data_IF_209082816196
#
_entry.id   IF_209082816196
#
_cell.length_a   1.000
_cell.length_b   1.000
_cell.length_c   1.000
_cell.angle_alpha   90.00
_cell.angle_beta   90.00
_cell.angle_gamma   90.00
#
_symmetry.space_group_name_H-M   'P 1'
#
loop_
_entity.id
_entity.type
_entity.pdbx_description
1 polymer ?
#
# COMPACT_ATOMS: atom_id res chain seq x y z
N UNK A 1 31.11 -12.16 -12.16
CA UNK A 1 30.68 -11.59 -11.28
C UNK A 1 30.93 -10.31 -11.78
N UNK A 2 32.68 -9.83 -11.65
CA UNK A 2 33.49 -8.84 -11.85
C UNK A 2 33.64 -8.14 -13.65
N UNK A 3 33.40 -9.48 -14.29
CA UNK A 3 33.35 -8.55 -15.76
C UNK A 3 32.10 -8.24 -16.01
N UNK A 4 30.72 -8.43 -15.36
CA UNK A 4 29.43 -7.69 -15.55
C UNK A 4 29.57 -6.55 -14.71
N UNK A 5 30.08 -6.69 -14.16
CA UNK A 5 30.31 -4.88 -13.23
C UNK A 5 31.04 -3.98 -13.48
N UNK A 6 32.97 -4.52 -14.33
CA UNK A 6 33.28 -3.53 -14.69
C UNK A 6 33.23 -3.76 -16.43
N UNK A 7 33.48 -4.61 -17.01
CA UNK A 7 33.77 -4.39 -18.66
C UNK A 7 32.76 -4.15 -19.20
N UNK A 8 31.23 -4.59 -18.63
CA UNK A 8 29.91 -4.91 -19.81
C UNK A 8 29.52 -3.18 -19.87
N UNK A 9 29.11 -2.77 -20.68
CA UNK A 9 28.27 -1.65 -21.24
C UNK A 9 26.67 -2.02 -20.96
N UNK A 10 26.06 -1.01 -20.02
CA UNK A 10 24.90 -1.82 -19.52
C UNK A 10 24.03 -0.57 -19.99
N UNK A 11 24.59 0.66 -20.77
CA UNK A 11 24.24 2.05 -20.84
C UNK A 11 23.11 1.65 -22.03
N UNK A 12 21.81 2.13 -21.78
CA UNK A 12 21.04 1.68 -22.76
C UNK A 12 19.60 0.91 -22.62
N UNK A 13 19.58 0.02 -21.43
CA UNK A 13 19.14 -0.57 -20.70
C UNK A 13 17.95 -0.50 -19.73
N UNK A 14 17.22 -0.22 -19.11
CA UNK A 14 15.99 -0.10 -18.81
C UNK A 14 15.62 -1.51 -17.76
N UNK A 15 15.81 -2.20 -18.16
CA UNK A 15 15.69 -3.77 -16.78
C UNK A 15 17.12 -4.26 -17.26
N UNK A 16 17.70 -4.59 -16.10
CA UNK A 16 19.16 -5.19 -16.14
C UNK A 16 19.50 -6.29 -14.75
N UNK A 17 19.78 -7.58 -15.86
CA UNK A 17 19.36 -8.47 -14.37
C UNK A 17 20.88 -8.95 -14.52
N UNK A 18 21.57 -10.19 -13.87
CA UNK A 18 22.82 -10.68 -13.60
C UNK A 18 22.08 -11.97 -12.90
N UNK A 19 22.41 -13.12 -13.59
CA UNK A 19 22.20 -14.34 -13.07
C UNK A 19 23.12 -15.03 -12.57
N UNK A 20 23.58 -15.03 -11.30
CA UNK A 20 24.63 -16.26 -11.00
C UNK A 20 24.04 -17.43 -10.44
N UNK A 21 25.07 -18.56 -10.57
CA UNK A 21 25.35 -19.40 -10.60
C UNK A 21 26.42 -19.92 -9.85
N UNK A 22 26.41 -20.75 -8.71
CA UNK A 22 27.53 -20.69 -7.62
C UNK A 22 27.93 -22.19 -7.08
N UNK A 23 28.22 -22.62 -6.40
CA UNK A 23 28.65 -23.59 -5.48
C UNK A 23 29.45 -23.51 -4.43
N UNK A 24 29.67 -22.68 -4.53
CA UNK A 24 30.88 -22.29 -3.46
C UNK A 24 31.30 -20.52 -3.31
N UNK A 25 31.59 -20.06 -2.12
CA UNK A 25 32.15 -18.61 -1.80
C UNK A 25 32.54 -17.96 -2.59
N UNK A 26 32.76 -16.47 -2.92
CA UNK A 26 33.86 -15.86 -3.71
C UNK A 26 34.44 -15.55 -2.96
N UNK A 27 35.91 -15.93 -3.75
CA UNK A 27 37.32 -15.25 -3.29
C UNK A 27 37.09 -13.86 -3.30
N UNK A 28 37.67 -13.30 -2.54
CA UNK A 28 37.55 -11.96 -1.88
C UNK A 28 38.77 -10.88 -2.05
N UNK A 29 38.89 -9.93 -2.10
CA UNK A 29 40.12 -8.61 -2.20
C UNK A 29 41.39 -9.12 -2.18
N UNK A 30 42.28 -9.21 -1.41
CA UNK A 30 43.98 -9.94 -2.08
C UNK A 30 44.10 -11.06 -2.39
N UNK A 31 43.20 -12.32 -2.18
CA UNK A 31 42.99 -13.48 -2.37
C UNK A 31 44.04 -13.52 -3.80
N UNK A 32 44.77 -14.12 -4.01
CA UNK A 32 45.54 -14.31 -5.54
C UNK A 32 44.96 -14.86 -6.76
N UNK A 33 43.80 -15.79 -6.15
CA UNK A 33 42.74 -15.96 -7.62
C UNK A 33 41.40 -15.29 -7.44
N UNK A 34 41.28 -14.21 -6.60
CA UNK A 34 40.54 -13.11 -6.76
C UNK A 34 40.70 -12.29 -8.39
N UNK A 35 39.65 -12.76 -9.28
CA UNK A 35 39.48 -11.92 -10.89
C UNK A 35 39.43 -10.56 -10.63
N UNK A 36 39.04 -10.22 -9.21
CA UNK A 36 38.60 -8.39 -9.34
C UNK A 36 39.59 -7.75 -8.04
N UNK A 37 39.53 -8.47 -7.15
CA UNK A 37 40.57 -7.84 -5.94
C UNK A 37 39.89 -7.75 -5.22
N UNK A 38 38.21 -7.70 -5.35
CA UNK A 38 37.17 -6.34 -5.02
C UNK A 38 36.75 -7.60 -3.35
N UNK A 39 36.15 -6.89 -2.44
CA UNK A 39 35.42 -7.66 -1.67
C UNK A 39 33.84 -7.60 -2.52
N UNK A 40 32.87 -9.02 -2.05
CA UNK A 40 31.54 -8.70 -2.13
C UNK A 40 30.84 -7.43 -1.93
N UNK A 41 31.52 -6.91 -1.31
CA UNK A 41 30.74 -5.77 -0.81
C UNK A 41 30.90 -4.57 -1.78
N UNK A 42 32.21 -4.25 -2.18
CA UNK A 42 32.22 -3.11 -3.31
C UNK A 42 31.95 -3.98 -4.55
N UNK A 43 31.74 -5.05 -5.12
CA UNK A 43 31.39 -5.59 -6.53
C UNK A 43 29.69 -5.12 -6.26
N UNK A 44 29.37 -5.38 -5.33
CA UNK A 44 27.61 -4.88 -4.78
C UNK A 44 27.37 -3.93 -5.26
N UNK A 45 28.11 -2.55 -4.94
CA UNK A 45 28.02 -1.44 -4.92
C UNK A 45 28.33 -1.29 -6.23
N UNK A 46 29.35 -1.34 -7.09
CA UNK A 46 29.42 -1.57 -8.68
C UNK A 46 28.06 -1.77 -9.08
N UNK A 47 27.95 -3.12 -9.20
CA UNK A 47 26.45 -3.84 -9.95
C UNK A 47 25.21 -2.91 -9.61
N UNK A 48 25.21 -2.02 -8.08
CA UNK A 48 24.14 -0.69 -8.13
C UNK A 48 24.08 0.02 -8.48
N UNK A 49 25.63 0.56 -8.82
CA UNK A 49 25.59 2.15 -9.54
C UNK A 49 25.12 1.73 -10.99
N UNK A 50 25.25 0.32 -11.76
CA UNK A 50 25.00 0.26 -13.01
C UNK A 50 23.44 -0.11 -13.19
N UNK A 51 22.59 0.17 -11.86
CA UNK A 51 20.99 -0.13 -11.89
C UNK A 51 20.78 -1.84 -12.14
N UNK A 52 21.97 -3.15 -11.89
CA UNK A 52 21.71 -4.07 -11.75
C UNK A 52 20.79 -4.80 -10.72
N UNK A 53 19.96 -5.76 -10.99
CA UNK A 53 19.48 -6.80 -9.92
C UNK A 53 19.90 -8.24 -9.92
N UNK A 54 20.79 -8.41 -8.99
CA UNK A 54 21.29 -9.71 -9.23
C UNK A 54 21.00 -11.22 -8.36
N UNK A 55 20.50 -11.64 -9.17
CA UNK A 55 19.85 -12.81 -8.81
C UNK A 55 21.10 -14.02 -8.40
N UNK A 56 20.73 -14.72 -7.52
CA UNK A 56 22.23 -15.85 -6.91
C UNK A 56 21.31 -17.02 -6.81
N UNK A 57 21.64 -17.95 -7.55
CA UNK A 57 21.19 -19.28 -7.35
C UNK A 57 22.65 -20.17 -7.00
N UNK A 58 22.54 -20.39 -5.35
CA UNK A 58 23.47 -20.76 -4.54
C UNK A 58 22.95 -22.49 -4.36
N UNK A 59 24.13 -23.50 -4.88
CA UNK A 59 24.17 -24.87 -5.44
C UNK A 59 24.78 -25.33 -4.07
N UNK A 60 23.96 -25.79 -3.07
CA UNK A 60 24.58 -26.36 -1.59
C UNK A 60 25.07 -27.90 -1.57
N UNK A 61 25.77 -28.10 -2.63
CA UNK A 61 26.27 -29.37 -3.05
C UNK A 61 27.51 -29.97 -1.47
N UNK A 62 27.08 -31.24 -1.70
CA UNK A 62 27.91 -32.10 -0.51
C UNK A 62 29.13 -31.51 -0.75
N UNK A 63 29.75 -31.45 -1.60
CA UNK A 63 31.15 -31.02 -1.82
C UNK A 63 31.53 -29.34 -0.76
N UNK A 64 30.79 -28.46 -1.31
CA UNK A 64 30.76 -27.26 -0.36
C UNK A 64 30.65 -27.24 1.18
N UNK A 65 29.73 -28.19 1.44
CA UNK A 65 29.06 -28.68 3.00
C UNK A 65 30.32 -27.28 4.50
N UNK A 66 31.21 -27.54 4.11
CA UNK A 66 32.27 -26.15 5.11
C UNK A 66 32.35 -24.97 4.42
N UNK A 67 31.73 -24.68 3.13
CA UNK A 67 31.90 -23.36 2.80
C UNK A 67 30.14 -22.62 2.74
N UNK A 68 29.36 -23.15 2.86
CA UNK A 68 27.94 -22.95 2.59
C UNK A 68 27.58 -21.55 3.25
N UNK A 69 28.22 -21.62 4.59
CA UNK A 69 27.89 -20.59 5.36
C UNK A 69 28.32 -19.09 4.75
N UNK A 70 29.60 -19.29 4.47
CA UNK A 70 30.52 -18.12 3.93
C UNK A 70 29.64 -17.78 2.80
N UNK A 71 29.80 -18.90 1.72
CA UNK A 71 28.87 -18.22 0.60
C UNK A 71 27.63 -17.93 0.76
N UNK A 72 26.71 -18.32 1.33
CA UNK A 72 25.41 -17.95 2.00
C UNK A 72 25.65 -16.19 2.25
N UNK A 73 25.99 -15.94 3.09
CA UNK A 73 26.32 -14.37 3.35
C UNK A 73 26.70 -13.37 2.44
N UNK A 74 28.07 -14.20 2.10
CA UNK A 74 28.17 -13.00 0.53
C UNK A 74 27.06 -12.88 -0.01
N UNK A 75 26.47 -14.25 -0.91
CA UNK A 75 25.37 -13.99 -1.94
C UNK A 75 24.13 -13.48 -1.98
N UNK A 76 23.70 -13.05 -0.26
CA UNK A 76 22.57 -12.72 0.35
C UNK A 76 23.20 -11.21 0.23
N UNK A 77 23.90 -10.99 0.39
CA UNK A 77 24.84 -9.12 0.52
C UNK A 77 24.81 -8.92 -0.75
N UNK A 78 25.04 -9.80 -1.85
CA UNK A 78 25.27 -8.84 -3.29
C UNK A 78 23.90 -8.46 -3.78
N UNK A 79 23.28 -9.57 -3.56
CA UNK A 79 22.02 -10.13 -3.86
C UNK A 79 20.87 -9.09 -3.43
N UNK A 80 21.32 -8.49 -2.47
CA UNK A 80 19.97 -7.72 -1.50
C UNK A 80 19.69 -6.19 -1.65
N UNK A 81 18.66 -6.03 -1.71
CA UNK A 81 17.93 -4.66 -1.47
C UNK A 81 18.64 -3.70 -1.14
N UNK A 82 19.00 -1.94 -1.38
CA UNK A 82 19.27 -1.01 -1.18
C UNK A 82 18.40 -0.39 -0.03
N UNK A 83 16.92 -0.70 0.37
CA UNK A 83 16.24 -0.66 0.95
C UNK A 83 16.38 -1.01 2.80
N UNK A 84 17.23 -1.12 2.61
CA UNK A 84 17.23 -1.56 4.43
C UNK A 84 16.31 -3.14 4.81
N UNK A 85 15.64 -3.51 3.90
CA UNK A 85 15.05 -4.26 4.30
C UNK A 85 15.68 -5.97 4.90
N UNK A 86 16.92 -6.12 4.27
CA UNK A 86 17.47 -6.74 4.03
C UNK A 86 16.92 -8.11 3.08
N UNK A 87 15.90 -7.77 2.33
CA UNK A 87 15.23 -8.61 1.27
C UNK A 87 16.65 -8.84 0.32
N UNK A 88 16.67 -10.34 -0.66
CA UNK A 88 17.66 -10.70 -1.49
C UNK A 88 17.19 -11.40 -2.34
N UNK A 89 17.44 -11.27 -4.06
CA UNK A 89 17.03 -12.06 -4.71
C UNK A 89 18.42 -13.33 -4.72
N UNK A 90 18.12 -14.53 -3.53
CA UNK A 90 18.95 -15.09 -3.19
C UNK A 90 18.27 -16.77 -3.00
N UNK A 91 18.35 -17.54 -3.98
CA UNK A 91 17.81 -18.89 -4.12
C UNK A 91 19.04 -20.10 -3.48
N UNK A 92 18.42 -20.62 -2.59
CA UNK A 92 19.95 -22.00 -2.52
C UNK A 92 18.82 -22.76 -2.76
N UNK A 93 19.48 -23.89 -3.60
CA UNK A 93 19.26 -25.23 -4.08
C UNK A 93 20.22 -25.86 -3.23
N UNK A 94 19.17 -26.60 -2.24
CA UNK A 94 19.74 -28.18 -1.52
C UNK A 94 20.10 -29.15 -2.35
N UNK A 95 21.23 -29.43 -1.81
CA UNK A 95 22.54 -30.74 -2.42
C UNK A 95 22.71 -30.22 -3.80
N UNK A 96 22.52 -28.88 -4.68
CA UNK A 96 22.67 -29.23 -5.86
C UNK A 96 21.83 -29.83 -6.89
N UNK A 97 20.70 -30.41 -6.36
CA UNK A 97 19.40 -31.29 -7.27
C UNK A 97 19.53 -30.52 -8.14
N UNK A 98 19.37 -31.56 -9.46
CA UNK A 98 18.72 -30.61 -10.65
C UNK A 98 17.47 -30.37 -10.91
N UNK A 99 16.71 -31.25 -10.70
CA UNK A 99 15.45 -30.79 -10.36
C UNK A 99 14.82 -29.47 -10.32
N UNK A 100 15.80 -29.72 -8.32
CA UNK A 100 15.70 -28.59 -7.97
C UNK A 100 16.36 -26.96 -8.46
N UNK A 101 17.62 -27.11 -9.18
CA UNK A 101 17.70 -26.17 -9.90
C UNK A 101 17.11 -25.38 -11.25
N UNK A 102 16.26 -26.66 -11.41
CA UNK A 102 15.68 -26.80 -13.08
C UNK A 102 14.13 -25.85 -12.92
N UNK A 103 13.83 -26.19 -11.43
CA UNK A 103 12.73 -25.03 -11.67
C UNK A 103 13.17 -23.89 -10.96
N UNK A 104 14.46 -24.05 -10.28
CA UNK A 104 14.80 -22.68 -10.05
C UNK A 104 14.90 -21.72 -11.46
N UNK A 105 15.95 -21.99 -12.02
CA UNK A 105 15.87 -21.57 -13.06
C UNK A 105 14.30 -21.29 -13.52
N UNK A 106 13.89 -21.94 -13.99
CA UNK A 106 12.15 -21.58 -14.61
C UNK A 106 11.53 -20.70 -13.79
N UNK A 107 11.69 -20.23 -12.79
CA UNK A 107 11.27 -19.57 -12.21
C UNK A 107 11.73 -17.88 -12.18
N UNK A 108 13.23 -17.94 -12.22
CA UNK A 108 13.69 -16.45 -12.59
C UNK A 108 13.64 -16.14 -13.79
N UNK A 109 13.06 -17.20 -14.67
CA UNK A 109 13.45 -17.02 -16.54
C UNK A 109 11.66 -16.47 -16.52
N UNK A 110 10.84 -17.01 -15.67
CA UNK A 110 9.44 -16.73 -15.52
C UNK A 110 8.86 -15.36 -14.76
N UNK A 111 10.03 -14.91 -13.80
CA UNK A 111 10.07 -13.44 -13.21
C UNK A 111 10.41 -12.38 -14.22
N UNK A 112 11.46 -12.46 -14.62
CA UNK A 112 11.58 -11.78 -15.72
C UNK A 112 11.36 -11.42 -16.97
N UNK A 113 10.34 -12.69 -17.43
CA UNK A 113 9.92 -12.29 -18.54
C UNK A 113 8.48 -11.91 -17.56
N UNK A 114 7.84 -11.98 -16.72
CA UNK A 114 6.74 -11.00 -16.58
C UNK A 114 6.98 -9.65 -16.21
N UNK A 115 8.59 -9.44 -15.72
CA UNK A 115 9.19 -7.86 -15.52
C UNK A 115 8.85 -7.32 -16.53
N UNK A 116 9.26 -7.83 -18.07
CA UNK A 116 9.41 -7.20 -19.22
C UNK A 116 7.89 -7.33 -19.97
N UNK A 117 6.97 -7.66 -19.85
CA UNK A 117 5.88 -8.33 -20.50
C UNK A 117 4.35 -7.23 -19.89
N UNK A 118 4.81 -7.53 -18.73
CA UNK A 118 3.56 -7.39 -17.49
C UNK A 118 3.60 -5.28 -17.34
N UNK A 119 2.41 -4.63 -16.95
CA UNK A 119 2.65 -3.26 -16.97
C UNK A 119 2.58 -2.90 -15.91
N UNK A 120 2.68 -1.56 -15.31
CA UNK A 120 2.77 -0.93 -13.57
C UNK A 120 1.66 -1.54 -12.48
N UNK A 121 0.28 -1.25 -13.28
CA UNK A 121 -0.61 -2.05 -12.79
C UNK A 121 -0.85 -3.37 -12.08
N UNK A 122 -0.30 -4.28 -12.92
CA UNK A 122 -0.29 -5.73 -12.30
C UNK A 122 0.77 -5.91 -11.35
N UNK A 123 2.14 -5.42 -11.16
CA UNK A 123 3.06 -5.41 -10.27
C UNK A 123 2.49 -4.48 -9.05
N UNK A 124 1.13 -3.71 -9.16
CA UNK A 124 0.78 -3.13 -8.17
C UNK A 124 -0.54 -3.63 -6.94
N UNK A 125 -1.18 -4.85 -7.95
CA UNK A 125 -2.12 -5.86 -7.95
C UNK A 125 -1.74 -6.68 -7.19
N UNK A 126 -0.45 -7.58 -7.73
CA UNK A 126 0.02 -8.57 -7.43
C UNK A 126 0.73 -8.27 -6.18
N UNK A 127 1.48 -7.05 -5.65
CA UNK A 127 2.18 -6.88 -5.00
C UNK A 127 0.92 -7.08 -3.51
N UNK A 128 0.22 -6.22 -3.69
CA UNK A 128 -1.03 -6.74 -2.02
C UNK A 128 -1.18 -8.13 -1.99
N UNK A 129 -1.63 -8.97 -3.18
CA UNK A 129 -2.01 -10.11 -2.78
C UNK A 129 -0.70 -10.75 -2.34
N UNK A 130 0.76 -10.93 -2.81
CA UNK A 130 1.88 -11.39 -2.34
C UNK A 130 2.15 -11.03 -0.74
N UNK A 131 1.85 -9.80 -0.23
CA UNK A 131 2.07 -9.56 1.07
C UNK A 131 0.90 -10.05 2.28
N UNK A 132 -0.49 -10.29 1.14
CA UNK A 132 -1.22 -11.24 2.00
C UNK A 132 -1.00 -12.52 2.11
N UNK A 133 -0.47 -13.07 0.99
CA UNK A 133 0.05 -14.74 1.07
C UNK A 133 1.19 -14.79 1.87
N UNK A 134 2.17 -13.90 2.19
CA UNK A 134 2.76 -14.07 2.74
C UNK A 134 2.75 -14.22 4.52
N UNK A 135 1.75 -13.06 4.71
CA UNK A 135 1.15 -13.28 5.84
C UNK A 135 0.21 -14.22 6.26
N UNK A 136 -0.34 -15.00 5.27
CA UNK A 136 -0.87 -16.29 5.64
C UNK A 136 0.20 -17.39 5.94
N UNK A 137 0.85 -17.52 5.24
CA UNK A 137 2.04 -18.55 5.11
C UNK A 137 2.63 -19.20 6.55
N UNK A 138 2.52 -20.32 6.31
CA UNK A 138 2.26 -21.29 8.07
C UNK A 138 3.65 -21.43 8.42
N UNK A 139 4.28 -22.39 7.45
CA UNK A 139 5.48 -23.18 7.58
C UNK A 139 7.29 -22.02 7.01
N UNK A 140 8.17 -22.26 7.41
CA UNK A 140 9.26 -21.81 7.04
C UNK A 140 9.76 -21.23 5.61
N UNK A 141 9.20 -22.87 5.28
CA UNK A 141 9.87 -23.24 3.88
C UNK A 141 8.67 -22.28 2.94
N UNK A 142 7.28 -22.53 3.28
CA UNK A 142 6.32 -21.09 2.58
C UNK A 142 6.73 -19.87 2.76
N UNK A 143 6.74 -19.54 3.66
CA UNK A 143 7.50 -18.08 3.89
C UNK A 143 8.63 -17.82 3.10
N UNK A 144 9.69 -19.00 3.15
CA UNK A 144 10.78 -18.28 2.16
C UNK A 144 10.52 -18.43 0.58
N UNK A 145 9.14 -19.40 0.48
CA UNK A 145 9.21 -19.34 -1.02
C UNK A 145 7.91 -17.98 -1.92
N UNK A 146 7.17 -17.40 -0.44
CA UNK A 146 6.53 -16.16 -0.52
C UNK A 146 7.03 -14.99 -0.42
N UNK A 147 8.31 -15.15 -0.21
CA UNK A 147 9.23 -14.19 0.27
C UNK A 147 9.75 -14.29 -0.88
N UNK A 148 10.20 -15.07 -2.11
CA UNK A 148 11.15 -15.18 -2.85
C UNK A 148 10.60 -14.25 -4.07
N UNK A 149 8.78 -14.88 -3.73
CA UNK A 149 7.88 -14.49 -5.12
C UNK A 149 7.88 -12.59 -5.19
N UNK A 150 7.61 -12.15 -3.52
CA UNK A 150 7.22 -10.62 -2.93
C UNK A 150 8.67 -9.87 -3.75
N UNK A 151 9.77 -10.46 -3.62
CA UNK A 151 10.81 -9.97 -4.17
C UNK A 151 10.68 -9.84 -5.44
N UNK A 152 10.79 -10.99 -6.52
CA UNK A 152 10.55 -10.76 -8.28
C UNK A 152 9.58 -9.37 -8.34
N UNK A 153 8.95 -9.90 -7.11
CA UNK A 153 7.28 -8.57 -8.36
C UNK A 153 7.61 -7.18 -7.24
N UNK A 154 8.27 -6.94 -6.71
CA UNK A 154 9.43 -5.53 -5.93
C UNK A 154 10.12 -5.19 -7.00
N UNK A 155 11.04 -5.96 -7.72
CA UNK A 155 12.32 -5.74 -8.80
C UNK A 155 11.22 -5.23 -10.52
N UNK A 156 10.05 -6.13 -10.57
CA UNK A 156 9.18 -5.68 -11.46
C UNK A 156 8.84 -4.26 -11.63
N UNK A 157 8.12 -4.01 -10.24
CA UNK A 157 7.45 -2.80 -9.62
C UNK A 157 8.54 -1.74 -10.25
N UNK A 158 9.81 -1.71 -9.47
CA UNK A 158 11.27 -0.86 -9.11
C UNK A 158 11.55 -0.79 -11.10
N UNK A 159 11.67 -1.59 -11.53
CA UNK A 159 12.00 -1.47 -12.95
C UNK A 159 11.26 -0.52 -13.71
N UNK A 160 9.47 -0.58 -13.86
CA UNK A 160 8.72 0.13 -14.19
C UNK A 160 8.47 1.67 -14.03
N UNK A 161 8.78 1.57 -12.20
CA UNK A 161 9.42 2.83 -12.10
C UNK A 161 10.18 3.27 -12.30
N UNK A 162 11.24 3.42 -12.41
CA UNK A 162 12.58 3.74 -12.93
C UNK A 162 12.46 3.73 -14.29
N UNK A 163 11.71 3.01 -15.23
CA UNK A 163 11.83 3.61 -16.40
C UNK A 163 10.73 5.05 -16.69
N UNK A 164 9.10 4.71 -16.30
CA UNK A 164 8.69 5.60 -15.98
C UNK A 164 9.15 7.06 -15.61
N UNK A 165 9.87 6.95 -14.83
CA UNK A 165 10.81 8.17 -13.95
C UNK A 165 11.70 9.15 -14.46
N UNK A 166 12.65 8.15 -15.83
CA UNK A 166 13.68 8.49 -16.33
C UNK A 166 12.58 9.36 -17.65
N UNK A 167 11.33 8.53 -18.04
CA UNK A 167 10.49 9.01 -19.24
C UNK A 167 9.76 10.74 -19.33
N UNK A 168 9.58 10.26 -17.75
CA UNK A 168 8.26 11.43 -17.37
C UNK A 168 9.30 12.47 -16.99
N UNK A 169 11.03 12.48 -16.88
CA UNK A 169 11.60 13.26 -16.27
C UNK A 169 11.52 13.84 -14.69
N UNK A 170 10.98 12.63 -13.85
CA UNK A 170 10.36 12.64 -12.38
C UNK A 170 11.38 11.82 -11.42
N UNK A 171 11.36 12.16 -10.56
CA UNK A 171 12.21 11.14 -9.11
C UNK A 171 10.93 10.74 -8.49
N UNK A 172 11.61 9.45 -7.69
CA UNK A 172 10.34 9.14 -6.73
C UNK A 172 10.53 10.74 -5.82
N UNK A 173 9.20 10.84 -5.45
CA UNK A 173 9.22 12.25 -4.14
C UNK A 173 9.49 11.39 -2.34
N UNK A 174 10.56 12.17 -2.16
CA UNK A 174 11.52 11.62 -0.73
C UNK A 174 10.22 11.56 0.35
N UNK A 175 9.86 10.44 0.17
CA UNK A 175 9.16 9.20 1.46
C UNK A 175 9.88 9.33 2.73
N UNK A 176 9.72 10.01 3.76
CA UNK A 176 10.66 9.49 5.06
C UNK A 176 9.40 8.73 5.83
N UNK A 177 9.93 8.05 6.59
CA UNK A 177 9.31 7.32 8.45
C UNK A 177 9.66 8.40 9.46
N UNK A 178 8.39 9.16 9.70
CA UNK A 178 8.77 9.33 10.92
C UNK A 178 7.65 8.84 11.94
N UNK A 179 8.41 9.48 13.28
CA UNK A 179 7.61 9.38 14.37
C UNK A 179 7.52 10.86 15.21
N UNK A 180 6.07 11.08 15.82
CA UNK A 180 5.85 12.25 16.03
C UNK A 180 4.75 11.94 17.20
N UNK A 181 5.10 12.82 18.41
CA UNK A 181 4.13 12.69 19.66
C UNK A 181 2.77 13.41 18.98
N UNK A 182 1.36 12.75 19.51
CA UNK A 182 0.51 13.53 19.22
C UNK A 182 -0.01 14.29 19.98
N UNK A 183 0.45 14.68 20.99
CA UNK A 183 0.40 15.43 21.99
C UNK A 183 1.48 16.47 22.20
N UNK A 184 1.86 17.70 22.56
CA UNK A 184 2.52 18.47 23.35
C UNK A 184 3.09 18.03 24.75
N UNK A 185 4.15 17.80 24.76
CA UNK A 185 5.22 17.00 25.59
C UNK A 185 4.88 17.99 27.26
N UNK A 186 4.56 19.24 27.27
CA UNK A 186 4.67 20.14 28.37
C UNK A 186 3.15 20.21 28.71
N UNK A 187 2.26 20.05 28.05
CA UNK A 187 0.71 20.23 28.04
C UNK A 187 -0.17 19.36 26.64
N UNK A 188 0.06 18.10 27.95
CA UNK A 188 -1.00 16.61 27.23
C UNK A 188 -2.56 17.16 26.91
N UNK A 189 -2.83 18.14 26.89
CA UNK A 189 -4.17 18.49 26.42
C UNK A 189 -4.19 19.22 25.16
N UNK A 190 -2.90 19.24 24.57
CA UNK A 190 -2.78 20.58 22.92
C UNK A 190 -2.64 19.09 21.87
N UNK A 191 -3.30 19.15 21.50
CA UNK A 191 -2.69 17.75 20.09
C UNK A 191 -2.02 18.48 19.82
N UNK A 192 -0.88 17.97 19.00
CA UNK A 192 0.15 18.89 17.62
C UNK A 192 -0.10 18.31 16.50
N UNK A 193 -1.34 17.55 15.96
CA UNK A 193 -1.35 17.17 14.69
C UNK A 193 -3.00 17.42 14.33
N UNK A 194 -3.00 17.91 13.28
CA UNK A 194 -4.46 18.16 12.86
C UNK A 194 -4.52 17.04 11.74
N UNK A 195 -5.73 16.12 12.21
CA UNK A 195 -5.99 15.27 11.19
C UNK A 195 -6.85 15.67 9.99
N UNK A 196 -6.68 14.91 8.44
CA UNK A 196 -7.54 15.57 7.58
C UNK A 196 -7.62 14.59 6.90
N UNK A 197 -9.12 14.05 6.22
CA UNK A 197 -8.89 12.82 5.35
C UNK A 197 -9.12 13.62 3.84
N UNK A 198 -8.45 12.82 3.46
CA UNK A 198 -8.35 13.61 1.40
C UNK A 198 -9.61 12.58 0.66
N UNK A 199 -10.91 13.93 0.37
CA UNK A 199 -11.97 13.36 -0.38
C UNK A 199 -11.61 13.95 -1.32
N UNK A 200 -12.62 13.16 -2.67
CA UNK A 200 -12.37 14.02 -3.83
C UNK A 200 -13.86 14.29 -3.84
N UNK A 201 -13.46 15.61 -5.44
CA UNK A 201 -14.86 16.04 -5.43
C UNK A 201 -16.23 15.12 -5.86
N UNK A 202 -16.08 14.38 -5.98
CA UNK A 202 -17.00 13.15 -6.24
C UNK A 202 -17.39 12.26 -4.95
N UNK A 203 -16.21 12.35 -3.86
CA UNK A 203 -16.93 12.18 -2.61
C UNK A 203 -17.71 13.11 -1.59
N UNK A 204 -17.67 13.95 -1.72
CA UNK A 204 -17.79 15.23 -1.18
C UNK A 204 -19.23 15.56 -1.56
N UNK A 205 -19.36 15.46 -3.11
CA UNK A 205 -20.87 15.65 -3.49
C UNK A 205 -21.89 14.60 -3.36
N UNK A 206 -21.41 13.20 -3.09
CA UNK A 206 -21.71 11.97 -2.66
C UNK A 206 -22.22 12.36 -1.29
N UNK A 207 -21.67 12.53 0.03
CA UNK A 207 -21.28 12.86 0.91
C UNK A 207 -22.65 13.88 0.98
N UNK A 208 -22.66 15.30 1.21
CA UNK A 208 -23.84 16.15 0.54
C UNK A 208 -24.84 15.35 0.54
N UNK A 209 -25.14 15.02 -0.75
CA UNK A 209 -26.40 14.12 -0.81
C UNK A 209 -26.93 13.36 0.03
N UNK A 210 -25.84 12.30 0.66
CA UNK A 210 -26.36 11.36 2.09
C UNK A 210 -26.97 12.33 3.09
N UNK A 211 -26.23 13.60 3.27
CA UNK A 211 -26.21 13.91 4.52
C UNK A 211 -27.78 15.28 4.27
N UNK A 212 -27.74 15.61 3.24
CA UNK A 212 -29.64 16.42 3.02
C UNK A 212 -30.34 15.44 3.17
N UNK A 213 -30.88 13.94 2.45
CA UNK A 213 -31.23 13.18 2.67
C UNK A 213 -31.27 12.35 4.03
N UNK A 214 -30.41 12.01 5.09
CA UNK A 214 -30.59 12.29 6.61
C UNK A 214 -31.38 13.30 7.16
N UNK A 215 -30.96 14.54 7.05
CA UNK A 215 -31.79 16.08 7.33
C UNK A 215 -32.95 15.95 7.07
N UNK A 216 -33.42 15.77 5.67
CA UNK A 216 -35.00 15.77 5.46
C UNK A 216 -35.77 14.36 6.60
N UNK A 217 -34.98 13.56 6.24
CA UNK A 217 -36.01 12.31 7.45
C UNK A 217 -35.81 12.61 8.87
N UNK A 218 -34.65 13.75 9.52
CA UNK A 218 -34.31 13.68 10.63
C UNK A 218 -35.34 14.64 10.93
N UNK A 219 -35.78 15.71 10.05
CA UNK A 219 -36.67 17.00 10.22
C UNK A 219 -38.21 16.15 10.27
N UNK A 220 -38.03 14.81 9.34
CA UNK A 220 -40.01 14.37 9.28
C UNK A 220 -39.75 13.80 10.59
N UNK A 221 -38.96 13.18 11.53
CA UNK A 221 -38.98 12.28 12.12
C UNK A 221 -38.91 12.73 13.85
N UNK A 222 -38.79 14.00 13.85
CA UNK A 222 -39.02 14.35 14.68
C UNK A 222 -40.51 15.17 14.97
N UNK A 223 -41.61 15.27 14.14
CA UNK A 223 -42.75 15.03 13.80
C UNK A 223 -43.28 13.91 14.43
N UNK A 224 -43.03 12.80 14.00
CA UNK A 224 -43.53 11.36 14.18
C UNK A 224 -42.04 10.45 14.98
N UNK A 225 -41.54 10.35 16.15
CA UNK A 225 -40.67 9.93 16.38
C UNK A 225 -40.57 8.15 16.51
N UNK A 226 -41.58 7.66 15.98
CA UNK A 226 -41.52 6.21 16.04
C UNK A 226 -41.09 5.52 14.56
N UNK A 227 -40.73 6.67 13.65
CA UNK A 227 -40.96 6.57 11.93
C UNK A 227 -39.52 6.75 11.79
N UNK A 228 -38.53 7.24 12.51
CA UNK A 228 -37.42 7.92 11.85
C UNK A 228 -36.48 6.90 11.23
N UNK A 229 -36.38 5.70 12.10
CA UNK A 229 -35.71 4.46 11.22
C UNK A 229 -36.26 3.80 10.19
N UNK A 230 -37.44 3.26 9.65
CA UNK A 230 -38.35 2.91 9.42
C UNK A 230 -37.74 4.14 7.80
N UNK A 231 -37.90 5.22 7.97
CA UNK A 231 -37.70 6.22 6.99
C UNK A 231 -36.42 6.32 5.66
N UNK A 232 -35.13 6.60 7.07
CA UNK A 232 -33.83 5.99 6.91
C UNK A 232 -33.59 3.99 6.08
N UNK A 233 -34.20 3.55 6.57
CA UNK A 233 -34.02 1.90 5.87
C UNK A 233 -34.98 2.25 4.45
N UNK A 234 -36.09 2.92 4.79
CA UNK A 234 -36.72 3.25 3.27
C UNK A 234 -35.91 3.66 1.96
N UNK A 235 -35.35 4.96 3.13
CA UNK A 235 -34.34 5.96 1.94
C UNK A 235 -32.79 5.20 1.28
N UNK A 236 -32.46 4.29 2.41
CA UNK A 236 -31.09 3.28 2.20
C UNK A 236 -31.61 2.51 0.64
N UNK A 237 -33.20 1.95 1.18
CA UNK A 237 -33.41 0.70 0.03
C UNK A 237 -33.46 1.62 -1.61
N UNK A 238 -34.21 2.99 -1.55
CA UNK A 238 -34.29 4.00 -2.56
C UNK A 238 -32.99 3.83 -3.38
N UNK A 239 -31.86 3.90 -2.35
CA UNK A 239 -30.58 4.21 -2.96
C UNK A 239 -30.02 2.93 -3.67
N UNK A 240 -30.57 1.61 -3.57
CA UNK A 240 -29.87 0.58 -4.56
C UNK A 240 -28.92 -0.04 -3.03
N UNK A 241 -28.86 -0.03 -1.91
CA UNK A 241 -28.52 -0.64 -1.11
C UNK A 241 -29.19 -1.75 -0.62
N UNK A 242 -28.24 -2.88 -0.43
CA UNK A 242 -28.54 -4.02 -0.23
C UNK A 242 -29.83 -4.46 0.60
N UNK A 243 -30.73 -5.05 0.23
CA UNK A 243 -31.86 -5.21 1.85
C UNK A 243 -31.10 -6.25 2.94
N UNK A 244 -30.28 -7.04 3.07
CA UNK A 244 -29.59 -8.12 3.83
C UNK A 244 -28.63 -7.44 4.52
N UNK A 245 -28.18 -6.34 3.80
CA UNK A 245 -27.81 -5.09 4.69
C UNK A 245 -28.29 -4.24 5.24
N UNK A 246 -29.16 -3.46 5.16
CA UNK A 246 -30.11 -2.82 6.18
C UNK A 246 -31.30 -3.48 6.99
N UNK A 247 -31.48 -4.44 7.09
CA UNK A 247 -32.43 -5.28 7.71
C UNK A 247 -31.40 -5.32 8.87
N UNK A 248 -30.26 -6.05 8.91
CA UNK A 248 -29.05 -5.93 9.85
C UNK A 248 -28.45 -4.61 10.43
N UNK A 249 -28.66 -3.78 9.97
CA UNK A 249 -27.94 -2.27 9.81
C UNK A 249 -28.82 -1.68 11.78
N UNK A 250 -28.09 -1.78 12.71
CA UNK A 250 -28.74 -0.98 13.93
C UNK A 250 -28.34 0.26 14.33
N UNK A 251 -27.59 0.81 13.85
CA UNK A 251 -26.75 2.50 13.29
C UNK A 251 -26.69 3.03 11.83
N UNK A 252 -27.15 4.71 12.02
CA UNK A 252 -27.10 4.96 10.52
C UNK A 252 -25.81 4.98 10.19
N UNK A 253 -24.53 4.79 10.63
CA UNK A 253 -23.72 4.25 9.76
C UNK A 253 -23.85 2.55 9.02
N UNK A 254 -24.39 1.71 9.48
CA UNK A 254 -24.37 0.46 8.65
C UNK A 254 -25.46 0.59 7.82
N UNK A 255 -26.70 1.47 7.98
CA UNK A 255 -27.33 1.56 6.64
C UNK A 255 -26.93 1.76 5.58
N UNK A 256 -25.29 1.92 5.37
CA UNK A 256 -24.34 2.77 4.42
C UNK A 256 -24.84 3.84 3.54
N UNK A 257 -25.66 4.63 3.77
CA UNK A 257 -26.56 5.76 3.55
C UNK A 257 -25.29 6.97 3.49
N UNK A 258 -23.58 6.80 3.85
CA UNK A 258 -22.26 7.55 4.18
C UNK A 258 -21.45 6.70 3.26
N UNK A 259 -21.14 6.81 2.61
CA UNK A 259 -20.47 6.20 1.51
C UNK A 259 -18.80 5.20 2.22
N UNK A 260 -19.19 3.81 1.70
CA UNK A 260 -18.25 3.23 1.89
C UNK A 260 -16.57 3.67 2.53
N UNK A 261 -16.12 4.65 1.84
CA UNK A 261 -14.41 5.35 2.64
C UNK A 261 -14.85 5.69 3.75
N UNK A 262 -16.09 5.97 4.40
CA UNK A 262 -15.71 6.35 6.04
C UNK A 262 -15.79 5.20 6.59
N UNK A 263 -16.71 3.79 6.22
CA UNK A 263 -16.93 2.82 7.20
C UNK A 263 -15.49 2.04 7.62
N UNK A 264 -14.05 1.67 7.18
CA UNK A 264 -13.13 1.65 7.51
C UNK A 264 -12.40 2.50 8.78
N UNK A 265 -12.74 3.72 8.69
CA UNK A 265 -11.96 4.79 9.17
C UNK A 265 -12.37 4.55 10.75
N UNK A 266 -10.88 4.53 11.74
CA UNK A 266 -10.82 4.41 12.98
C UNK A 266 -11.57 5.69 14.04
N UNK A 267 -12.46 6.52 13.02
CA UNK A 267 -13.02 7.76 13.80
C UNK A 267 -14.74 7.09 13.83
N UNK A 268 -15.00 7.67 15.65
CA UNK A 268 -16.27 7.41 15.64
C UNK A 268 -17.26 8.57 15.91
N UNK A 269 -18.18 8.71 14.62
CA UNK A 269 -18.65 9.82 14.30
C UNK A 269 -19.74 9.29 15.48
N UNK A 270 -20.53 10.52 16.33
CA UNK A 270 -21.47 10.48 16.98
C UNK A 270 -22.84 10.56 15.72
N UNK A 271 -22.75 10.73 14.35
CA UNK A 271 -23.90 10.72 13.54
C UNK A 271 -24.25 9.27 13.28
N UNK A 272 -23.03 8.63 13.02
CA UNK A 272 -23.35 7.48 12.21
C UNK A 272 -23.71 6.47 13.40
N UNK A 273 -23.04 6.85 14.68
CA UNK A 273 -23.54 6.16 15.97
C UNK A 273 -25.12 6.21 16.31
N UNK A 274 -25.81 7.16 15.96
CA UNK A 274 -27.09 7.25 16.32
C UNK A 274 -27.93 5.85 15.77
N UNK A 275 -28.37 5.50 17.00
CA UNK A 275 -29.81 3.91 16.84
C UNK A 275 -31.21 4.44 17.25
N UNK A 276 -31.77 3.86 16.74
CA UNK A 276 -33.46 3.77 16.83
C UNK A 276 -33.86 3.96 18.46
N UNK A 277 -33.03 3.13 19.46
CA UNK A 277 -33.20 3.33 20.50
C UNK A 277 -32.67 4.71 21.18
N UNK A 278 -31.33 5.20 20.38
CA UNK A 278 -30.54 6.26 20.88
C UNK A 278 -31.68 7.54 20.42
N UNK A 279 -32.42 7.19 19.37
CA UNK A 279 -32.95 8.28 18.80
C UNK A 279 -34.59 9.06 19.69
N UNK A 280 -34.89 7.50 20.09
CA UNK A 280 -36.58 7.62 20.64
C UNK A 280 -36.34 7.86 22.47
N UNK A 281 -34.98 7.96 22.56
CA UNK A 281 -34.60 8.17 24.31
C UNK A 281 -34.20 10.14 24.28
N UNK A 282 -34.37 10.58 23.19
CA UNK A 282 -33.21 11.82 23.14
C UNK A 282 -34.93 12.36 23.67
N UNK A 283 -34.30 13.91 23.95
CA UNK A 283 -36.11 14.40 24.17
C UNK A 283 -35.94 15.69 22.65
N UNK A 284 -36.81 16.32 22.90
CA UNK A 284 -37.13 17.23 21.87
C UNK A 284 -36.03 18.18 21.36
N UNK A 285 -35.24 18.95 22.26
CA UNK A 285 -33.86 19.31 22.51
C UNK A 285 -32.58 19.16 21.79
N UNK A 286 -32.62 17.66 22.31
CA UNK A 286 -31.37 16.43 21.98
C UNK A 286 -32.02 16.07 20.21
N UNK A 287 -32.83 16.36 20.09
CA UNK A 287 -33.39 15.78 18.71
C UNK A 287 -32.89 17.13 17.66
N UNK A 288 -33.07 18.14 18.49
CA UNK A 288 -32.93 19.43 17.26
C UNK A 288 -31.59 19.86 17.54
N UNK A 289 -30.48 19.38 17.82
CA UNK A 289 -29.04 19.80 18.47
C UNK A 289 -28.17 19.19 17.63
N UNK A 290 -29.04 17.47 17.37
CA UNK A 290 -28.61 16.49 16.20
C UNK A 290 -28.81 17.09 14.87
N UNK A 291 -30.10 17.19 14.81
CA UNK A 291 -30.90 18.34 13.48
C UNK A 291 -29.78 19.15 12.90
N UNK A 292 -29.73 19.82 13.69
CA UNK A 292 -28.75 20.83 13.64
C UNK A 292 -27.23 20.86 13.52
N UNK A 293 -26.83 20.46 14.21
CA UNK A 293 -24.98 19.28 14.08
C UNK A 293 -24.76 19.10 12.46
N UNK A 294 -26.22 17.90 11.76
CA UNK A 294 -26.38 17.68 10.67
C UNK A 294 -26.31 19.17 9.73
N UNK A 295 -26.89 19.75 9.74
CA UNK A 295 -27.16 21.15 8.88
C UNK A 295 -25.81 22.00 8.91
N UNK A 296 -25.13 22.17 10.02
CA UNK A 296 -24.03 22.55 10.08
C UNK A 296 -22.92 21.88 9.16
N UNK A 297 -23.27 20.86 9.84
CA UNK A 297 -21.54 19.97 8.62
C UNK A 297 -22.26 20.36 7.03
N UNK A 298 -23.16 19.63 7.11
CA UNK A 298 -23.99 19.90 5.27
C UNK A 298 -23.32 21.38 5.06
N UNK A 299 -23.61 22.66 5.57
CA UNK A 299 -23.20 24.03 5.03
C UNK A 299 -21.87 23.50 4.92
N UNK A 300 -20.67 23.06 5.65
CA UNK A 300 -19.74 23.40 5.31
C UNK A 300 -19.20 22.43 4.46
N UNK A 301 -19.20 21.34 4.45
CA UNK A 301 -19.41 20.81 3.13
C UNK A 301 -19.69 21.35 1.87
N UNK A 302 -20.95 22.17 1.52
CA UNK A 302 -21.19 22.97 0.60
C UNK A 302 -19.90 24.23 0.18
N UNK A 303 -19.32 24.58 1.63
CA UNK A 303 -18.57 25.52 1.39
C UNK A 303 -16.97 24.87 0.70
N UNK A 304 -16.75 23.69 1.02
CA UNK A 304 -15.46 23.04 0.65
C UNK A 304 -15.87 22.47 -0.74
N UNK A 305 -16.74 22.32 -1.05
CA UNK A 305 -17.39 22.35 -2.53
C UNK A 305 -17.20 23.34 -3.30
N UNK A 306 -17.45 24.14 -3.28
CA UNK A 306 -17.75 25.43 -3.78
C UNK A 306 -16.46 26.51 -4.01
N UNK A 307 -15.46 26.09 -2.76
CA UNK A 307 -14.45 26.29 -3.32
C UNK A 307 -13.35 25.89 -4.27
N UNK A 308 -12.93 26.80 -5.25
CA UNK A 308 -12.58 26.05 -6.40
C UNK A 308 -10.52 26.34 -6.16
N UNK A 309 -10.33 27.11 -5.51
CA UNK A 309 -8.93 27.35 -5.10
C UNK A 309 -7.85 26.36 -4.81
N UNK A 310 -9.08 25.36 -3.42
CA UNK A 310 -7.88 24.44 -2.74
C UNK A 310 -8.00 23.12 -3.15
N UNK A 311 -8.49 22.86 -4.56
CA UNK A 311 -8.56 21.42 -4.86
C UNK A 311 -7.15 21.10 -5.85
N UNK A 312 -6.51 19.63 -5.38
CA UNK A 312 -5.77 19.55 -6.03
C UNK A 312 -5.99 18.18 -6.71
N UNK A 313 -5.51 18.20 -8.21
CA UNK A 313 -5.42 17.10 -8.39
C UNK A 313 -3.98 16.27 -8.57
N UNK A 314 -4.12 15.23 -7.98
CA UNK A 314 -3.04 14.34 -7.08
C UNK A 314 -2.63 13.20 -8.86
N UNK A 315 -3.54 12.74 -9.41
CA UNK A 315 -3.19 11.92 -10.47
C UNK A 315 -2.67 12.44 -11.98
N UNK A 316 -2.59 13.77 -11.97
CA UNK A 316 -1.90 14.04 -12.87
C UNK A 316 -2.67 14.31 -14.25
N UNK A 317 -3.95 13.64 -14.15
CA UNK A 317 -5.22 13.55 -15.40
C UNK A 317 -6.15 14.79 -14.88
N UNK A 318 -6.64 15.36 -16.14
CA UNK A 318 -7.60 16.70 -16.04
C UNK A 318 -8.71 15.91 -16.04
N UNK A 319 -9.11 15.60 -14.74
CA UNK A 319 -10.64 15.15 -14.24
C UNK A 319 -10.97 15.34 -12.65
N UNK A 320 -11.66 16.86 -12.93
CA UNK A 320 -11.76 17.54 -12.28
C UNK A 320 -12.80 16.85 -10.79
N UNK A 321 -13.43 15.80 -11.48
CA UNK A 321 -14.35 14.98 -10.32
C UNK A 321 -13.27 14.42 -9.05
N UNK A 322 -11.98 14.42 -9.38
CA UNK A 322 -10.96 13.27 -9.10
C UNK A 322 -9.93 14.43 -8.39
N UNK A 323 -10.11 15.79 -8.50
CA UNK A 323 -9.60 16.35 -7.48
C UNK A 323 -9.78 16.17 -5.86
N UNK A 324 -8.83 17.02 -5.37
CA UNK A 324 -9.02 16.29 -3.55
C UNK A 324 -8.90 17.44 -2.89
N UNK A 325 -9.55 17.34 -1.67
CA UNK A 325 -9.26 18.22 -1.02
C UNK A 325 -9.42 17.69 0.99
N UNK A 326 -8.71 18.30 1.26
CA UNK A 326 -8.47 17.71 3.11
C UNK A 326 -9.33 18.27 3.98
N UNK A 327 -10.17 17.32 4.08
CA UNK A 327 -11.59 17.45 4.97
C UNK A 327 -11.09 17.47 6.52
N UNK A 328 -11.02 18.30 7.73
CA UNK A 328 -10.72 17.78 8.81
C UNK A 328 -12.07 17.07 8.96
N UNK A 329 -11.53 15.89 10.17
CA UNK A 329 -12.22 14.76 10.66
C UNK A 329 -13.49 15.26 11.12
N UNK A 330 -13.54 16.35 12.00
CA UNK A 330 -15.12 16.98 12.58
C UNK A 330 -15.57 17.54 11.89
N UNK A 331 -15.97 17.75 10.60
CA UNK A 331 -16.48 18.17 9.27
C UNK A 331 -17.47 16.83 8.72
N UNK A 332 -16.88 15.64 9.05
CA UNK A 332 -17.68 14.45 8.63
C UNK A 332 -18.80 14.39 9.42
N UNK A 333 -19.78 13.66 9.32
CA UNK A 333 -20.84 13.31 9.82
C UNK A 333 -20.33 12.04 11.24
#
# INVERSE_FOLDING_TARGET
MAHAATEINWSGFDGKHLILVTDASAREGFDPLSGSGLMTNEIRESLRSKGLYTYVMHLKTPAGKGDHQIAEQQYRNVSSFNDGSGRALYLEIESGDPSSFKAAVNRVSNDILTQLTKDRAYFVEQLKLAEEELAKAKSAEDKKLRQQELNAILVGLAIKLEYFGKRENTTVPKAFEAWVADKDFRDQSVPTLDIRLLLSKNQISDLREAMRRILEVANQGQLSTDDFFAQLQATAAAMGRSPDRIAQASTLGELGLVGEYLDDLPFRSQTMNISQEIWVQFTIGQQQEFIDGIESKLKLLELFHDNTDNWVLLSGRDDEGEAFYPVPLNALP
#
